data_IF_529392798733
#
_entry.id   IF_529392798733
#
_cell.length_a   1.000
_cell.length_b   1.000
_cell.length_c   1.000
_cell.angle_alpha   90.00
_cell.angle_beta   90.00
_cell.angle_gamma   90.00
#
_symmetry.space_group_name_H-M   'P 1'
#
loop_
_entity.id
_entity.type
_entity.pdbx_description
1 polymer ?
#
# COMPACT_ATOMS: atom_id res chain seq x y z
N UNK A 1 -13.89 35.83 -7.35
CA UNK A 1 -12.61 35.57 -6.30
C UNK A 1 -13.10 36.00 -5.13
N UNK A 2 -12.99 35.21 -4.36
CA UNK A 2 -13.17 35.13 -2.91
C UNK A 2 -12.09 35.96 -2.16
N UNK A 3 -12.85 37.34 -1.28
CA UNK A 3 -12.22 37.73 -0.60
C UNK A 3 -11.83 36.93 0.41
N UNK A 4 -10.66 36.96 1.03
CA UNK A 4 -9.85 36.44 2.60
C UNK A 4 -10.23 37.61 3.68
N UNK A 5 -11.08 37.16 4.47
CA UNK A 5 -11.76 38.54 6.12
C UNK A 5 -10.60 37.56 7.31
N UNK A 6 -9.90 38.71 7.78
CA UNK A 6 -9.50 38.09 9.27
C UNK A 6 -10.87 37.36 9.83
N UNK A 7 -10.54 36.59 10.91
CA UNK A 7 -11.29 35.64 11.61
C UNK A 7 -11.29 36.44 13.08
N UNK A 8 -12.72 36.98 13.75
CA UNK A 8 -12.56 37.29 15.18
C UNK A 8 -12.12 36.38 16.17
N UNK A 9 -11.59 36.98 16.78
CA UNK A 9 -10.71 36.49 18.18
C UNK A 9 -11.21 35.38 18.85
N UNK A 10 -12.52 35.34 18.95
CA UNK A 10 -13.32 34.64 19.81
C UNK A 10 -14.17 33.38 19.92
N UNK A 11 -13.49 32.87 18.43
CA UNK A 11 -14.09 31.30 17.68
C UNK A 11 -12.44 30.34 18.17
N UNK A 12 -12.93 29.25 18.87
CA UNK A 12 -11.79 28.44 18.98
C UNK A 12 -10.92 28.03 17.95
N UNK A 13 -9.96 27.23 17.95
CA UNK A 13 -9.25 26.83 16.76
C UNK A 13 -9.70 25.39 16.72
N UNK A 14 -9.94 25.13 15.20
CA UNK A 14 -10.54 24.10 15.08
C UNK A 14 -9.14 23.04 15.50
N UNK A 15 -9.53 22.33 16.07
CA UNK A 15 -8.95 21.04 16.65
C UNK A 15 -9.07 20.14 15.80
N UNK A 16 -7.76 19.76 15.61
CA UNK A 16 -7.29 18.64 14.98
C UNK A 16 -7.64 19.07 13.17
N UNK A 17 -6.92 19.60 12.61
CA UNK A 17 -7.05 19.54 11.01
C UNK A 17 -6.24 18.60 10.04
N UNK A 18 -6.59 17.88 9.22
CA UNK A 18 -6.35 17.17 8.33
C UNK A 18 -5.11 18.16 7.83
N UNK A 19 -4.13 17.88 7.98
CA UNK A 19 -2.65 18.52 7.27
C UNK A 19 -1.83 17.47 6.10
N UNK A 20 -1.69 17.58 5.02
CA UNK A 20 -1.19 17.35 3.84
C UNK A 20 -0.04 16.46 4.66
N UNK A 21 1.11 16.87 5.52
CA UNK A 21 1.84 16.58 6.09
C UNK A 21 1.68 15.08 6.85
N UNK A 22 0.12 14.96 7.74
CA UNK A 22 -0.16 13.78 8.32
C UNK A 22 -1.15 12.44 7.06
N UNK A 23 -1.28 13.32 6.43
CA UNK A 23 -1.69 12.10 5.18
C UNK A 23 -0.49 11.72 4.36
N UNK A 24 0.74 12.07 3.99
CA UNK A 24 1.98 12.13 3.75
C UNK A 24 2.58 11.17 4.68
N UNK A 25 2.81 11.60 6.04
CA UNK A 25 3.30 10.07 7.00
C UNK A 25 2.62 8.58 7.24
N UNK A 26 0.99 9.09 7.20
CA UNK A 26 0.36 7.55 6.87
C UNK A 26 0.59 7.26 6.05
N UNK A 27 0.59 7.74 4.67
CA UNK A 27 1.26 7.26 2.83
C UNK A 27 2.21 6.02 3.07
N UNK A 28 3.64 6.92 3.83
CA UNK A 28 4.71 6.56 4.03
C UNK A 28 4.93 5.55 4.54
N UNK A 29 4.11 5.25 5.89
CA UNK A 29 3.50 3.75 6.38
C UNK A 29 2.90 2.79 5.86
N UNK A 30 1.42 3.48 4.84
CA UNK A 30 1.06 2.46 3.99
C UNK A 30 1.97 1.56 3.03
N UNK A 31 2.92 2.67 2.83
CA UNK A 31 3.85 2.13 1.51
C UNK A 31 5.20 1.23 1.87
N UNK A 32 5.65 1.40 3.57
CA UNK A 32 6.37 0.66 3.69
C UNK A 32 5.93 -0.59 4.32
N UNK A 33 4.67 -0.97 4.72
CA UNK A 33 3.61 -1.86 4.88
C UNK A 33 3.46 -2.50 3.88
N UNK A 34 3.40 -1.89 2.42
CA UNK A 34 2.91 -2.63 0.98
C UNK A 34 3.69 -3.36 1.14
N UNK A 35 5.15 -2.49 0.98
CA UNK A 35 6.64 -3.46 0.54
C UNK A 35 7.15 -4.53 1.51
N UNK A 36 6.56 -4.46 2.52
CA UNK A 36 7.16 -6.09 3.28
C UNK A 36 5.78 -6.97 3.18
N UNK A 37 4.61 -6.53 3.14
CA UNK A 37 4.02 -7.73 2.32
C UNK A 37 3.87 -7.91 1.51
N UNK A 38 5.05 -7.43 -0.09
CA UNK A 38 4.86 -7.91 -1.19
C UNK A 38 6.14 -8.44 -0.92
N UNK A 39 7.12 -8.61 -0.37
CA UNK A 39 8.11 -9.25 -0.52
C UNK A 39 7.72 -10.55 0.22
N UNK A 40 7.13 -10.69 1.17
CA UNK A 40 6.61 -11.30 2.13
C UNK A 40 5.28 -12.52 1.27
N UNK A 41 4.66 -12.15 0.09
CA UNK A 41 3.46 -12.37 -0.89
C UNK A 41 4.44 -12.99 -1.83
N UNK A 42 5.85 -12.59 -2.31
CA UNK A 42 6.74 -13.12 -3.09
C UNK A 42 7.38 -14.51 -2.83
N UNK A 43 7.74 -14.11 -1.73
CA UNK A 43 8.44 -15.57 -0.65
C UNK A 43 7.52 -17.00 -0.50
N UNK A 44 6.13 -16.58 -0.07
CA UNK A 44 4.68 -17.37 0.11
C UNK A 44 4.47 -18.08 -1.47
N UNK A 45 4.66 -17.07 -2.58
CA UNK A 45 4.03 -17.67 -3.73
C UNK A 45 5.45 -18.76 -3.65
N UNK A 46 6.40 -18.60 -4.08
CA UNK A 46 7.77 -19.51 -4.42
C UNK A 46 7.59 -21.07 -3.85
N UNK A 47 7.21 -20.74 -2.20
CA UNK A 47 7.21 -21.92 -1.37
C UNK A 47 6.01 -22.85 -1.60
N UNK A 48 4.71 -22.08 -2.23
CA UNK A 48 3.56 -22.58 -2.44
C UNK A 48 3.76 -23.83 -3.81
N UNK A 49 4.38 -22.61 -4.35
CA UNK A 49 5.04 -23.26 -6.01
C UNK A 49 5.96 -24.62 -5.87
N UNK A 50 6.91 -24.42 -5.25
CA UNK A 50 7.98 -25.52 -4.75
C UNK A 50 6.67 -26.76 -4.08
N UNK A 51 5.85 -26.12 -2.81
CA UNK A 51 5.05 -27.76 -2.10
C UNK A 51 4.02 -28.09 -3.41
N UNK A 52 3.89 -27.45 -4.19
CA UNK A 52 3.20 -28.01 -5.18
C UNK A 52 3.60 -28.82 -6.09
N UNK A 53 5.03 -28.62 -6.44
CA UNK A 53 5.79 -29.40 -7.44
C UNK A 53 6.28 -30.97 -6.84
N UNK A 54 6.69 -30.64 -5.75
CA UNK A 54 6.46 -31.68 -4.40
C UNK A 54 5.13 -32.66 -4.03
N UNK A 55 4.00 -32.00 -4.05
CA UNK A 55 3.11 -32.88 -4.68
C UNK A 55 2.83 -33.78 -5.85
N UNK A 56 3.09 -32.99 -6.33
CA UNK A 56 2.65 -33.58 -8.20
C UNK A 56 3.82 -35.31 -7.89
N UNK A 57 4.76 -34.31 -7.38
CA UNK A 57 6.38 -36.03 -7.47
C UNK A 57 5.81 -36.96 -6.61
N UNK A 58 5.13 -36.32 -5.59
CA UNK A 58 4.75 -37.37 -4.28
C UNK A 58 3.45 -38.23 -5.28
N UNK A 59 2.75 -38.06 -5.64
CA UNK A 59 1.59 -38.68 -6.44
C UNK A 59 2.13 -39.51 -7.27
N UNK A 60 3.13 -39.30 -8.49
CA UNK A 60 3.72 -39.73 -9.16
C UNK A 60 4.58 -41.34 -8.50
N UNK A 61 4.98 -40.50 -7.81
CA UNK A 61 5.46 -42.03 -6.59
C UNK A 61 5.01 -42.95 -6.15
N UNK A 62 3.20 -42.44 -5.60
CA UNK A 62 2.62 -43.13 -4.98
C UNK A 62 1.77 -43.96 -6.14
N UNK A 63 1.59 -43.81 -7.44
CA UNK A 63 1.06 -44.37 -8.43
C UNK A 63 1.90 -45.14 -8.83
N UNK A 64 2.99 -44.84 -8.71
CA UNK A 64 4.41 -46.22 -9.21
C UNK A 64 4.43 -46.89 -8.02
N UNK A 65 4.31 -46.93 -7.07
CA UNK A 65 4.27 -48.03 -5.86
C UNK A 65 2.69 -48.52 -5.13
N UNK A 66 1.60 -48.17 -6.51
CA UNK A 66 0.29 -49.05 -6.64
C UNK A 66 -0.11 -48.50 -5.33
N UNK A 67 -0.05 -47.18 -4.94
CA UNK A 67 -0.98 -46.72 -3.70
C UNK A 67 -2.22 -46.67 -4.39
N UNK A 68 -3.45 -46.75 -3.13
CA UNK A 68 -4.69 -46.90 -3.55
C UNK A 68 -5.20 -45.22 -4.22
N UNK A 69 -5.98 -45.13 -5.15
CA UNK A 69 -5.80 -43.78 -6.43
C UNK A 69 -6.74 -42.73 -5.39
N UNK A 70 -7.75 -43.06 -3.99
CA UNK A 70 -7.92 -41.95 -3.28
C UNK A 70 -7.40 -41.10 -2.74
N UNK A 71 -5.61 -41.66 -2.53
CA UNK A 71 -4.61 -40.57 -1.67
C UNK A 71 -4.00 -39.91 -2.69
N UNK A 72 -3.32 -40.68 -3.65
CA UNK A 72 -3.10 -39.59 -4.93
C UNK A 72 -3.91 -38.41 -5.66
N UNK A 73 -5.62 -39.16 -5.52
CA UNK A 73 -6.38 -37.90 -5.88
C UNK A 73 -6.16 -36.42 -4.83
N UNK A 74 -6.13 -37.22 -3.64
CA UNK A 74 -5.60 -36.09 -2.49
C UNK A 74 -4.23 -35.21 -2.11
N UNK A 75 -3.27 -35.92 -2.81
CA UNK A 75 -2.16 -35.30 -3.18
C UNK A 75 -2.41 -34.35 -4.32
N UNK A 76 -3.00 -34.58 -5.53
CA UNK A 76 -3.24 -33.89 -6.77
C UNK A 76 -4.34 -32.61 -6.24
N UNK A 77 -5.05 -32.49 -5.31
CA UNK A 77 -6.10 -31.24 -5.12
C UNK A 77 -5.22 -30.46 -3.85
N UNK A 78 -4.36 -31.14 -2.84
CA UNK A 78 -3.77 -30.11 -2.39
C UNK A 78 -2.37 -29.42 -3.26
N UNK A 79 -2.20 -29.85 -4.41
CA UNK A 79 -1.26 -29.52 -5.15
C UNK A 79 -1.54 -28.02 -5.82
N UNK A 80 -3.42 -28.49 -6.46
CA UNK A 80 -4.07 -27.73 -7.07
C UNK A 80 -4.03 -26.34 -6.27
N UNK A 81 -4.65 -26.46 -4.91
CA UNK A 81 -5.19 -25.77 -3.99
C UNK A 81 -3.57 -25.09 -3.87
N UNK A 82 -2.33 -25.35 -3.28
CA UNK A 82 -1.15 -24.74 -3.62
C UNK A 82 -0.98 -23.81 -4.78
N UNK A 83 -0.91 -24.14 -5.58
CA UNK A 83 -0.56 -23.63 -7.21
C UNK A 83 -1.83 -22.40 -6.67
N UNK A 84 -3.08 -22.22 -6.73
CA UNK A 84 -4.31 -21.26 -6.01
C UNK A 84 -3.60 -20.42 -5.25
N UNK A 85 -2.80 -20.61 -4.09
CA UNK A 85 -2.40 -19.96 -3.23
C UNK A 85 -1.26 -18.77 -4.01
N UNK A 86 -0.46 -19.76 -4.73
CA UNK A 86 0.64 -18.79 -5.26
C UNK A 86 0.14 -17.77 -6.24
N UNK A 87 -0.71 -18.28 -6.94
CA UNK A 87 -1.52 -17.24 -7.62
C UNK A 87 -1.94 -15.59 -7.21
N UNK A 88 -2.61 -16.29 -6.13
CA UNK A 88 -3.67 -14.80 -5.02
C UNK A 88 -2.55 -14.15 -4.57
N UNK A 89 -1.24 -15.05 -4.07
CA UNK A 89 -0.07 -14.50 -3.29
C UNK A 89 0.57 -13.28 -4.54
N UNK A 90 0.45 -13.96 -5.94
CA UNK A 90 1.41 -12.98 -6.88
C UNK A 90 0.26 -11.61 -7.39
N UNK A 91 -1.20 -12.00 -7.25
CA UNK A 91 -2.06 -10.91 -7.40
C UNK A 91 -2.25 -9.87 -6.17
N UNK A 92 -2.29 -10.24 -4.86
CA UNK A 92 -1.84 -9.38 -3.89
C UNK A 92 -0.44 -8.47 -3.83
N UNK A 93 0.62 -9.18 -4.49
CA UNK A 93 1.94 -8.88 -4.50
C UNK A 93 2.03 -7.45 -5.44
N UNK A 94 1.22 -7.84 -6.55
CA UNK A 94 1.33 -6.66 -8.15
C UNK A 94 0.32 -5.40 -7.23
N UNK A 95 -1.02 -5.79 -6.63
CA UNK A 95 -1.95 -4.59 -5.98
C UNK A 95 -1.48 -3.77 -4.84
N UNK A 96 -0.02 -4.95 -4.36
CA UNK A 96 0.54 -4.14 -3.43
C UNK A 96 1.67 -3.16 -3.75
N UNK A 97 2.40 -3.35 -5.12
CA UNK A 97 3.38 -2.58 -6.10
C UNK A 97 1.99 -1.40 -6.69
N UNK A 98 0.91 -1.52 -6.50
CA UNK A 98 0.18 -0.30 -7.33
C UNK A 98 0.12 0.60 -6.30
N UNK A 99 -0.21 0.36 -4.71
CA UNK A 99 -0.06 1.40 -3.90
C UNK A 99 0.95 2.19 -3.53
N UNK A 100 2.23 1.88 -3.58
CA UNK A 100 3.66 2.27 -4.17
C UNK A 100 3.48 3.43 -5.03
N UNK A 101 3.11 2.90 -6.13
CA UNK A 101 3.46 3.02 -7.38
C UNK A 101 2.69 4.98 -7.28
N UNK A 102 0.87 4.86 -6.76
CA UNK A 102 0.10 5.79 -6.34
C UNK A 102 0.72 6.63 -5.57
N UNK A 103 1.31 6.06 -4.42
CA UNK A 103 1.64 7.24 -3.28
C UNK A 103 3.39 7.66 -3.75
N UNK A 104 3.48 7.32 -4.37
CA UNK A 104 4.74 8.13 -4.84
C UNK A 104 4.39 9.32 -6.09
N UNK A 105 3.11 8.98 -6.89
CA UNK A 105 2.52 9.62 -7.76
C UNK A 105 1.47 10.77 -6.99
N UNK A 106 1.26 10.75 -5.83
CA UNK A 106 0.80 11.68 -4.64
C UNK A 106 1.63 12.72 -4.27
N UNK A 107 2.88 12.24 -3.96
CA UNK A 107 4.02 12.82 -3.14
C UNK A 107 4.59 13.67 -4.86
N UNK A 108 4.40 13.26 -5.41
CA UNK A 108 5.36 14.10 -6.38
C UNK A 108 4.17 15.08 -6.85
N UNK A 109 2.65 14.91 -6.93
CA UNK A 109 1.64 15.78 -7.52
C UNK A 109 1.80 16.78 -6.49
N UNK A 110 1.77 16.68 -4.75
CA UNK A 110 1.81 17.37 -4.09
C UNK A 110 3.31 18.29 -4.20
N UNK A 111 4.40 17.93 -4.41
CA UNK A 111 5.21 18.68 -4.44
C UNK A 111 5.21 19.71 -5.54
N UNK A 112 4.91 19.32 -6.93
CA UNK A 112 4.58 19.97 -8.13
C UNK A 112 4.14 21.00 -8.16
N UNK A 113 2.58 20.70 -7.22
CA UNK A 113 1.40 21.83 -6.60
C UNK A 113 1.97 23.23 -5.92
N UNK A 114 2.62 22.66 -4.76
CA UNK A 114 3.16 22.93 -3.37
C UNK A 114 4.56 23.64 -2.99
N UNK A 115 5.13 23.27 -3.84
CA UNK A 115 7.03 23.57 -3.72
C UNK A 115 6.90 25.47 -3.54
N UNK A 116 6.79 25.37 -5.08
CA UNK A 116 6.71 27.37 -4.90
C UNK A 116 6.34 28.19 -4.10
N UNK A 117 5.43 27.60 -3.34
CA UNK A 117 4.26 28.27 -2.49
C UNK A 117 4.89 28.30 -1.01
N UNK A 118 6.01 27.25 -1.04
CA UNK A 118 6.95 26.68 0.49
C UNK A 118 8.27 27.42 0.18
N UNK A 119 8.79 27.73 -1.22
CA UNK A 119 10.24 28.43 -1.56
C UNK A 119 9.33 29.80 -0.69
N UNK A 120 8.61 30.56 -1.58
CA UNK A 120 7.86 32.23 -1.45
C UNK A 120 7.78 31.84 0.17
N UNK A 121 6.83 31.27 1.22
CA UNK A 121 6.78 31.62 2.30
C UNK A 121 8.25 31.28 2.87
N UNK A 122 8.94 30.12 2.75
CA UNK A 122 10.21 30.17 3.49
C UNK A 122 10.96 31.53 3.27
N UNK A 123 11.23 32.07 2.52
CA UNK A 123 11.90 33.39 1.47
C UNK A 123 11.45 34.52 1.95
N UNK A 124 9.84 34.59 2.68
CA UNK A 124 9.49 35.67 2.64
C UNK A 124 9.96 36.55 4.27
N UNK A 125 10.34 35.87 4.71
CA UNK A 125 11.17 36.45 6.20
C UNK A 125 9.84 37.25 7.38
N UNK A 126 8.46 36.87 6.92
CA UNK A 126 7.05 37.56 7.79
C UNK A 126 6.67 36.32 7.79
N UNK A 127 6.00 36.21 9.65
CA UNK A 127 5.40 35.17 9.92
C UNK A 127 4.15 34.91 9.51
N UNK A 128 3.58 34.16 8.36
CA UNK A 128 2.98 33.61 7.72
C UNK A 128 1.59 33.42 9.17
N UNK A 129 0.18 33.78 9.03
CA UNK A 129 -0.78 33.99 9.31
C UNK A 129 -0.91 32.52 9.97
N UNK A 130 -1.33 32.19 10.96
CA UNK A 130 -2.17 31.03 11.59
C UNK A 130 -3.32 30.47 10.75
N UNK A 131 -2.59 28.81 10.27
CA UNK A 131 -3.99 28.30 9.19
C UNK A 131 -5.45 28.63 10.52
N UNK A 132 -6.52 29.06 9.30
CA UNK A 132 -7.64 29.37 9.90
C UNK A 132 -7.74 30.99 10.57
N UNK A 133 -6.52 31.86 10.02
CA UNK A 133 -6.54 33.63 10.66
C UNK A 133 -7.54 33.90 9.42
N UNK A 134 -8.10 33.47 7.94
CA UNK A 134 -8.73 33.95 7.24
C UNK A 134 -9.72 33.09 6.66
N UNK A 135 -10.81 33.63 6.57
CA UNK A 135 -12.27 32.78 6.26
C UNK A 135 -12.24 33.53 4.53
N UNK A 136 -13.05 32.27 3.71
CA UNK A 136 -13.32 33.17 2.50
C UNK A 136 -15.27 33.38 2.81
N UNK A 137 -15.25 34.71 2.05
CA UNK A 137 -16.97 34.93 2.24
C UNK A 137 -16.92 34.19 0.85
#
# INVERSE_FOLDING_TARGET
>A
MSDLVPRPANLPAATGKPSFTRLAARMATLTASALALKEGLWALKRRMETDADHADMLADLCVAAEVEPRFTGQINEAGTALRKVAEASAELARAADQVQHDSQGLHDAHQGEYRGVYEAVNASGVRQAKPGFYRTR
#
